data_IF_494838391593
#
_entry.id   IF_494838391593
#
_cell.length_a   1.000
_cell.length_b   1.000
_cell.length_c   1.000
_cell.angle_alpha   90.00
_cell.angle_beta   90.00
_cell.angle_gamma   90.00
#
_symmetry.space_group_name_H-M   'P 1'
#
loop_
_entity.id
_entity.type
_entity.pdbx_description
1 polymer ?
#
# COMPACT_ATOMS: atom_id res chain seq x y z
N UNK A 1 0.80 14.24 15.92
CA UNK A 1 0.27 12.92 15.17
C UNK A 1 1.62 12.01 16.56
N UNK A 2 0.95 10.81 17.08
CA UNK A 2 1.59 10.06 17.52
C UNK A 2 2.60 9.01 15.97
N UNK A 3 3.58 8.73 16.34
CA UNK A 3 4.56 8.10 15.07
C UNK A 3 4.33 6.73 15.59
N UNK A 4 3.57 5.93 16.84
CA UNK A 4 3.42 4.58 16.75
C UNK A 4 5.16 4.11 17.59
N UNK A 5 4.84 2.55 17.30
CA UNK A 5 6.50 1.98 17.10
C UNK A 5 6.54 0.91 17.58
N UNK A 6 8.00 0.23 17.23
CA UNK A 6 8.08 -1.09 17.49
C UNK A 6 8.96 -1.32 18.63
N UNK A 7 8.79 -3.38 18.77
CA UNK A 7 9.73 -3.25 20.19
C UNK A 7 8.81 -3.06 21.61
N UNK A 8 9.59 -3.54 22.66
CA UNK A 8 9.09 -3.35 23.61
C UNK A 8 7.94 -2.10 24.00
N UNK A 9 7.14 -2.85 24.35
CA UNK A 9 5.95 -1.55 25.15
C UNK A 9 6.06 -0.50 25.85
N UNK A 10 7.03 -1.31 26.78
CA UNK A 10 6.75 -0.33 28.41
C UNK A 10 8.45 0.60 28.09
N UNK A 11 8.57 1.78 28.06
CA UNK A 11 9.89 2.92 28.07
C UNK A 11 10.36 2.82 29.09
N UNK A 12 9.80 2.83 30.28
CA UNK A 12 10.13 2.32 31.87
C UNK A 12 9.75 1.71 32.67
N UNK A 13 10.82 1.99 33.45
CA UNK A 13 10.67 0.22 34.46
C UNK A 13 11.30 0.92 35.76
N UNK A 14 10.42 0.77 37.09
CA UNK A 14 11.09 1.28 38.50
C UNK A 14 12.15 0.38 38.59
N UNK A 15 12.19 -0.98 38.20
CA UNK A 15 13.85 -1.94 38.52
C UNK A 15 13.67 -2.47 39.34
N UNK A 16 11.82 -2.57 40.17
CA UNK A 16 11.50 -3.63 41.69
C UNK A 16 10.88 -5.09 41.01
N UNK A 17 11.35 -6.01 41.90
CA UNK A 17 10.81 -7.25 41.68
C UNK A 17 9.49 -7.14 42.04
N UNK A 18 9.03 -8.63 41.31
CA UNK A 18 7.69 -9.11 41.70
C UNK A 18 6.65 -8.17 41.63
N UNK A 19 5.66 -8.40 42.24
CA UNK A 19 4.27 -7.65 43.05
C UNK A 19 4.74 -5.58 42.71
N UNK A 20 5.57 -5.49 42.63
CA UNK A 20 6.31 -3.95 43.24
C UNK A 20 6.91 -3.34 41.91
N UNK A 21 6.80 -4.44 40.83
CA UNK A 21 7.28 -3.62 39.79
C UNK A 21 6.11 -3.31 38.67
N UNK A 22 6.41 -1.64 38.29
CA UNK A 22 5.98 -1.03 37.72
C UNK A 22 6.73 -0.64 36.20
N UNK A 23 5.77 -0.72 35.19
CA UNK A 23 6.07 -0.24 33.95
C UNK A 23 5.59 0.39 33.61
N UNK A 24 5.83 1.54 32.92
CA UNK A 24 5.16 2.72 32.37
C UNK A 24 5.89 3.00 31.00
N UNK A 25 5.17 3.35 29.88
CA UNK A 25 5.36 4.48 27.98
C UNK A 25 5.58 5.82 28.24
N UNK A 26 6.59 6.28 29.05
CA UNK A 26 6.47 7.33 29.38
C UNK A 26 7.25 8.17 27.37
N UNK A 27 7.98 7.50 26.89
CA UNK A 27 8.55 8.27 26.07
C UNK A 27 7.88 8.00 24.52
N UNK A 28 7.48 9.00 23.45
CA UNK A 28 6.47 8.84 22.50
C UNK A 28 7.48 9.65 21.77
N UNK A 29 7.16 9.18 20.42
CA UNK A 29 7.58 10.23 18.88
C UNK A 29 7.10 10.82 18.60
N UNK A 30 6.52 11.87 18.12
CA UNK A 30 5.51 12.77 18.00
C UNK A 30 5.43 13.91 16.69
N UNK A 31 4.97 13.37 15.93
CA UNK A 31 5.18 14.69 14.18
C UNK A 31 4.36 15.24 13.70
N UNK A 32 4.65 16.52 13.45
CA UNK A 32 3.66 17.35 12.26
C UNK A 32 3.25 16.23 11.02
N UNK A 33 1.98 16.67 10.35
CA UNK A 33 1.74 16.04 9.08
C UNK A 33 3.00 16.16 7.86
N UNK A 34 3.40 18.15 7.97
CA UNK A 34 4.38 17.84 7.30
C UNK A 34 5.23 17.26 7.21
N UNK A 35 5.61 16.78 8.28
CA UNK A 35 7.05 16.13 8.43
C UNK A 35 6.81 14.44 8.11
N UNK A 36 5.49 13.95 8.12
CA UNK A 36 5.39 12.48 7.80
C UNK A 36 5.02 12.64 6.33
N UNK A 37 4.82 13.55 5.48
CA UNK A 37 5.11 13.60 3.96
C UNK A 37 6.20 13.65 3.35
N UNK A 38 7.11 14.23 3.87
CA UNK A 38 8.88 13.77 3.92
C UNK A 38 9.67 12.55 4.35
N UNK A 39 8.74 12.08 5.09
CA UNK A 39 9.21 11.08 6.01
C UNK A 39 8.52 9.85 5.91
N UNK A 40 7.78 9.09 4.74
CA UNK A 40 6.53 8.38 5.41
C UNK A 40 7.03 7.27 5.70
N UNK A 41 8.22 6.34 5.75
CA UNK A 41 8.42 5.19 6.17
C UNK A 41 9.34 5.45 7.41
N UNK A 42 9.75 6.46 7.99
CA UNK A 42 9.88 6.37 9.35
C UNK A 42 9.12 5.79 10.52
N UNK A 43 9.80 4.92 11.34
CA UNK A 43 9.73 3.92 12.13
C UNK A 43 10.29 4.86 13.66
N UNK A 44 9.63 4.67 14.86
CA UNK A 44 10.31 4.25 16.19
C UNK A 44 10.53 3.18 16.30
N UNK A 45 11.51 2.84 17.44
CA UNK A 45 12.29 1.96 17.81
C UNK A 45 12.41 1.88 18.91
N UNK A 46 11.58 1.08 20.19
CA UNK A 46 12.01 0.89 21.65
C UNK A 46 13.45 -0.29 21.69
N UNK A 47 14.42 0.33 22.17
CA UNK A 47 15.26 -0.72 22.04
C UNK A 47 15.07 -1.66 23.48
N UNK A 48 15.78 -2.31 24.05
CA UNK A 48 16.15 -3.27 24.63
C UNK A 48 16.47 -2.77 25.69
N UNK A 49 16.20 -2.72 27.34
CA UNK A 49 16.56 -2.24 28.14
C UNK A 49 17.59 -3.16 28.89
N UNK A 50 19.00 -2.78 28.81
CA UNK A 50 19.90 -3.92 29.68
C UNK A 50 20.11 -3.34 30.79
N UNK A 51 20.31 -2.60 31.43
CA UNK A 51 20.69 -1.86 32.77
C UNK A 51 20.55 -0.65 32.43
N UNK A 52 19.20 -0.15 32.21
CA UNK A 52 19.04 1.30 32.23
C UNK A 52 17.39 0.79 32.83
N UNK A 53 16.94 2.60 33.44
CA UNK A 53 15.48 2.16 33.59
C UNK A 53 14.57 3.01 32.72
N UNK A 54 15.48 3.51 31.68
CA UNK A 54 14.77 3.75 30.51
C UNK A 54 15.28 3.47 29.01
N UNK A 55 14.42 2.67 28.08
CA UNK A 55 14.57 2.27 26.93
C UNK A 55 15.09 3.16 25.86
N UNK A 56 16.02 3.56 25.27
CA UNK A 56 16.66 4.02 23.88
C UNK A 56 15.31 4.00 23.30
N UNK A 57 14.66 5.00 22.81
CA UNK A 57 14.20 5.51 21.40
C UNK A 57 15.21 5.60 20.25
N UNK A 58 14.89 5.13 19.33
CA UNK A 58 15.43 4.80 17.83
C UNK A 58 14.63 5.76 16.57
N UNK A 59 14.80 6.68 16.58
CA UNK A 59 14.22 7.41 15.56
C UNK A 59 14.94 6.59 13.93
N UNK A 60 14.32 6.10 13.32
CA UNK A 60 14.98 5.97 11.84
C UNK A 60 14.06 6.61 10.20
N UNK A 61 14.61 7.99 9.78
CA UNK A 61 13.98 8.37 8.84
C UNK A 61 15.19 7.53 7.99
N UNK A 62 15.68 6.74 7.41
CA UNK A 62 16.19 6.04 5.96
C UNK A 62 14.83 5.37 5.80
N UNK A 63 15.48 5.62 4.52
CA UNK A 63 14.58 5.56 3.24
C UNK A 63 15.22 4.14 2.90
N UNK A 64 14.43 2.62 3.30
CA UNK A 64 14.23 1.56 2.72
C UNK A 64 14.79 1.80 0.93
N UNK A 65 15.47 1.57 0.33
CA UNK A 65 15.36 1.18 -1.23
C UNK A 65 14.21 0.83 -1.66
N UNK A 66 13.34 2.16 -2.10
CA UNK A 66 12.52 1.61 -3.35
C UNK A 66 12.26 0.47 -3.76
N UNK A 67 11.28 -0.12 -3.03
CA UNK A 67 10.74 -1.50 -3.87
C UNK A 67 9.34 -0.69 -4.19
N UNK A 68 9.30 -0.79 -5.59
CA UNK A 68 8.10 -0.28 -6.58
C UNK A 68 7.31 -1.20 -5.75
N UNK A 69 6.08 0.04 -5.51
CA UNK A 69 4.43 -0.25 -5.18
C UNK A 69 4.41 -1.55 -5.38
N UNK A 70 3.56 -1.85 -4.68
CA UNK A 70 2.32 -3.31 -5.02
C UNK A 70 1.91 -2.76 -5.76
N UNK A 71 0.72 -3.71 -6.99
CA UNK A 71 0.04 -2.49 -7.54
C UNK A 71 -1.40 -2.51 -6.48
N UNK A 72 -2.00 -2.17 -6.89
CA UNK A 72 -3.20 -1.64 -6.38
C UNK A 72 -4.62 -1.42 -7.19
N UNK A 73 -5.36 -2.03 -7.01
CA UNK A 73 -7.01 -1.79 -8.01
C UNK A 73 -7.43 -0.71 -7.63
N UNK A 74 -7.60 0.42 -8.07
CA UNK A 74 -8.44 1.72 -7.81
C UNK A 74 -9.53 1.63 -8.31
N UNK A 75 -10.37 1.68 -6.84
CA UNK A 75 -12.32 1.19 -7.42
C UNK A 75 -12.68 2.06 -8.88
N UNK A 76 -12.22 3.95 -8.51
CA UNK A 76 -12.45 4.82 -9.59
C UNK A 76 -11.99 4.17 -11.56
N UNK A 77 -11.40 3.19 -11.74
CA UNK A 77 -11.36 2.60 -12.87
C UNK A 77 -12.57 1.98 -13.36
N UNK A 78 -13.25 1.62 -12.24
CA UNK A 78 -14.70 1.29 -12.64
C UNK A 78 -15.74 1.96 -13.11
N UNK A 79 -15.31 3.43 -13.07
CA UNK A 79 -16.62 4.56 -13.39
C UNK A 79 -16.17 5.12 -15.03
N UNK A 80 -15.09 4.56 -15.59
CA UNK A 80 -14.55 5.03 -16.97
C UNK A 80 -15.19 3.84 -18.09
N UNK A 81 -16.08 4.46 -18.94
CA UNK A 81 -16.53 3.67 -19.60
C UNK A 81 -15.54 2.66 -20.68
N UNK A 82 -14.57 3.58 -20.82
CA UNK A 82 -13.45 2.88 -21.76
C UNK A 82 -13.05 1.44 -21.09
N UNK A 83 -13.80 1.38 -19.88
CA UNK A 83 -13.11 0.21 -19.38
C UNK A 83 -13.98 -1.24 -20.04
N UNK A 84 -15.19 -1.46 -20.39
CA UNK A 84 -15.49 -2.44 -21.40
C UNK A 84 -14.14 -2.91 -22.47
N UNK A 85 -13.99 -4.38 -21.67
CA UNK A 85 -13.44 -5.43 -22.18
C UNK A 85 -11.40 -5.49 -21.70
N UNK A 86 -11.32 -4.41 -21.08
CA UNK A 86 -9.80 -4.46 -21.15
C UNK A 86 -9.57 -5.09 -19.52
N UNK A 87 -10.96 -5.68 -18.80
CA UNK A 87 -10.31 -5.82 -17.54
C UNK A 87 -10.20 -7.57 -17.56
N UNK A 88 -9.10 -8.14 -18.52
CA UNK A 88 -8.64 -9.74 -18.45
C UNK A 88 -7.18 -9.37 -18.81
N UNK A 89 -6.59 -8.04 -18.64
CA UNK A 89 -4.84 -7.62 -19.41
C UNK A 89 -4.46 -7.46 -18.00
N UNK A 90 -2.71 -8.03 -18.29
CA UNK A 90 -1.57 -7.94 -17.88
C UNK A 90 -1.63 -6.44 -17.11
N UNK A 91 -1.07 -6.32 -15.25
CA UNK A 91 -0.97 -5.20 -15.21
C UNK A 91 0.06 -3.97 -15.95
N UNK A 92 0.65 -4.69 -16.46
CA UNK A 92 1.16 -3.29 -17.61
C UNK A 92 0.43 -2.34 -18.47
N UNK A 93 -0.26 -3.06 -19.31
CA UNK A 93 -1.59 -3.00 -19.23
C UNK A 93 -2.25 -1.80 -19.01
N UNK A 94 -3.00 -2.59 -17.31
CA UNK A 94 -3.37 -1.79 -16.53
C UNK A 94 -2.62 -0.29 -16.42
N UNK A 95 -1.50 -0.39 -15.79
CA UNK A 95 -0.78 0.61 -15.43
C UNK A 95 -0.39 1.70 -16.66
N UNK A 96 -0.45 1.01 -17.49
CA UNK A 96 -0.19 2.08 -19.21
C UNK A 96 -1.70 2.77 -19.51
N UNK A 97 -2.93 2.43 -18.78
CA UNK A 97 -4.40 3.12 -19.51
C UNK A 97 -4.41 3.60 -18.01
N UNK A 98 -3.92 3.10 -16.94
CA UNK A 98 -4.18 4.67 -16.06
C UNK A 98 -3.22 5.47 -15.85
N UNK A 99 -2.15 5.59 -16.40
CA UNK A 99 -1.67 6.36 -16.99
C UNK A 99 -2.02 7.29 -18.03
N UNK A 100 -2.73 6.94 -19.08
CA UNK A 100 -3.25 7.59 -20.26
C UNK A 100 -4.42 8.31 -19.71
N UNK A 101 -5.52 7.61 -19.13
CA UNK A 101 -7.28 7.82 -19.32
C UNK A 101 -6.97 8.68 -17.59
N UNK A 102 -6.26 8.59 -16.73
CA UNK A 102 -6.18 9.06 -15.57
C UNK A 102 -5.13 9.79 -15.08
N UNK A 103 -4.08 10.05 -15.51
CA UNK A 103 -2.78 10.42 -15.55
C UNK A 103 -2.29 10.37 -13.77
N UNK A 104 -1.86 11.30 -13.27
CA UNK A 104 -1.77 11.78 -12.06
C UNK A 104 -2.27 12.76 -11.36
N UNK A 105 -3.25 11.99 -11.14
CA UNK A 105 -4.55 12.87 -9.91
C UNK A 105 -3.81 14.41 -9.22
N UNK A 106 -2.76 13.98 -8.22
CA UNK A 106 -2.03 15.45 -7.83
C UNK A 106 -1.53 16.60 -8.84
N UNK A 107 -0.93 16.02 -9.49
CA UNK A 107 -0.30 16.90 -10.60
C UNK A 107 -1.49 17.68 -11.27
N UNK A 108 -2.95 16.97 -12.04
CA UNK A 108 -4.04 17.41 -12.02
C UNK A 108 -4.29 18.74 -11.49
N UNK A 109 -4.82 18.11 -10.03
CA UNK A 109 -5.14 18.90 -9.28
C UNK A 109 -4.42 20.52 -9.35
N UNK A 110 -3.08 20.21 -9.07
CA UNK A 110 -2.10 21.57 -8.95
C UNK A 110 -2.23 21.95 -10.05
N UNK A 111 -2.19 21.20 -11.42
CA UNK A 111 -2.13 22.72 -12.74
C UNK A 111 -3.79 22.96 -12.77
N UNK A 112 -4.69 22.52 -12.38
CA UNK A 112 -6.57 22.75 -12.30
C UNK A 112 -6.29 24.04 -11.32
N UNK A 113 -5.83 23.81 -9.94
CA UNK A 113 -5.62 25.20 -9.38
C UNK A 113 -5.00 26.45 -9.54
N UNK A 114 -4.01 26.16 -10.10
CA UNK A 114 -3.26 27.24 -11.24
C UNK A 114 -3.79 27.98 -12.18
N UNK A 115 -4.69 27.45 -13.03
CA UNK A 115 -5.65 27.89 -13.47
C UNK A 115 -6.88 28.70 -13.20
N UNK A 116 -7.12 29.14 -12.21
CA UNK A 116 -7.77 30.27 -11.79
C UNK A 116 -7.31 31.78 -11.66
N UNK A 117 -6.05 31.41 -11.78
CA UNK A 117 -4.55 32.38 -11.68
C UNK A 117 -4.46 33.15 -12.96
N UNK A 118 -4.89 32.81 -13.85
CA UNK A 118 -4.61 33.03 -15.11
C UNK A 118 -6.36 34.01 -15.91
N UNK A 119 -7.24 33.18 -15.08
CA UNK A 119 -8.28 34.15 -15.61
C UNK A 119 -8.66 34.92 -15.26
N UNK A 120 -8.65 35.26 -13.45
CA UNK A 120 -8.11 36.42 -13.07
C UNK A 120 -7.42 37.31 -13.53
N UNK A 121 -6.21 37.01 -14.32
CA UNK A 121 -5.39 38.22 -14.88
C UNK A 121 -6.02 38.65 -16.60
N UNK A 122 -7.33 38.58 -16.33
CA UNK A 122 -7.97 38.52 -18.09
C UNK A 122 -9.12 39.73 -17.86
N UNK A 123 -8.85 40.47 -18.82
CA UNK A 123 -9.46 41.22 -18.73
C UNK A 123 -11.44 40.39 -19.14
N UNK A 124 -12.55 41.05 -17.96
CA UNK A 124 -13.58 40.26 -18.43
C UNK A 124 -14.23 39.81 -19.84
N UNK A 125 -13.98 40.91 -21.02
CA UNK A 125 -14.69 40.81 -22.24
C UNK A 125 -13.32 39.52 -22.62
N UNK A 126 -12.92 39.29 -22.74
CA UNK A 126 -12.09 38.32 -23.05
C UNK A 126 -12.48 36.45 -22.28
N UNK A 127 -13.12 36.45 -20.99
CA UNK A 127 -13.10 34.98 -20.55
C UNK A 127 -14.34 34.26 -21.19
N UNK A 128 -14.58 33.30 -21.52
CA UNK A 128 -15.51 32.86 -22.44
C UNK A 128 -16.67 32.25 -20.94
N UNK A 129 -17.64 32.98 -20.83
CA UNK A 129 -18.67 32.64 -20.11
C UNK A 129 -18.76 31.47 -19.41
N UNK A 130 -18.67 30.40 -20.03
CA UNK A 130 -18.48 28.56 -19.61
C UNK A 130 -16.97 28.44 -19.16
N UNK A 131 -15.78 29.26 -19.26
CA UNK A 131 -14.63 28.56 -19.13
C UNK A 131 -14.30 28.15 -17.38
N UNK A 132 -14.47 29.35 -16.85
CA UNK A 132 -14.73 29.08 -15.24
C UNK A 132 -15.30 28.28 -14.66
N UNK A 133 -16.53 27.95 -15.53
CA UNK A 133 -17.57 27.08 -14.63
C UNK A 133 -16.98 25.63 -15.11
N UNK A 134 -16.39 25.38 -16.33
CA UNK A 134 -16.02 24.19 -16.59
C UNK A 134 -14.54 23.69 -15.58
N UNK A 135 -13.93 24.63 -15.63
CA UNK A 135 -12.46 24.31 -14.92
C UNK A 135 -12.97 23.82 -13.48
N UNK A 136 -14.38 24.52 -13.18
CA UNK A 136 -14.72 24.01 -11.68
C UNK A 136 -14.83 22.62 -11.62
N UNK A 137 -15.95 22.16 -12.60
CA UNK A 137 -16.31 21.01 -12.71
C UNK A 137 -14.69 19.82 -12.98
N UNK A 138 -14.53 20.45 -13.92
CA UNK A 138 -13.09 19.17 -14.32
C UNK A 138 -12.65 19.59 -12.53
N UNK A 139 -12.06 20.46 -11.73
CA UNK A 139 -11.22 20.61 -10.15
C UNK A 139 -12.27 19.23 -9.56
N UNK A 140 -13.66 19.97 -9.31
CA UNK A 140 -14.40 18.72 -8.60
C UNK A 140 -14.34 17.33 -8.76
N UNK A 141 -14.44 17.10 -9.57
CA UNK A 141 -14.31 15.82 -10.47
C UNK A 141 -12.56 15.17 -10.22
N UNK A 142 -11.87 15.48 -10.02
CA UNK A 142 -10.58 15.40 -9.31
C UNK A 142 -10.62 15.35 -8.29
N UNK A 143 -11.07 16.29 -7.31
CA UNK A 143 -11.13 15.98 -6.25
C UNK A 143 -11.64 14.72 -5.51
N UNK A 144 -12.98 14.70 -6.25
CA UNK A 144 -13.68 13.34 -5.70
C UNK A 144 -13.00 11.88 -6.31
N UNK A 145 -12.24 12.08 -7.15
CA UNK A 145 -11.35 10.68 -7.66
C UNK A 145 -10.34 11.01 -6.78
N UNK A 146 -9.43 11.72 -5.94
CA UNK A 146 -8.59 11.70 -5.20
C UNK A 146 -8.85 11.14 -4.17
N UNK A 147 -10.77 11.62 -3.28
CA UNK A 147 -11.01 11.67 -2.23
C UNK A 147 -11.73 10.06 -2.18
N UNK A 148 -12.00 9.49 -3.51
CA UNK A 148 -12.14 7.88 -3.49
C UNK A 148 -11.01 7.22 -3.74
N UNK A 149 -10.10 7.57 -3.88
CA UNK A 149 -8.72 6.86 -3.67
C UNK A 149 -7.83 6.94 -2.51
N UNK A 150 -8.18 7.67 -1.10
CA UNK A 150 -7.84 8.00 -0.36
C UNK A 150 -8.77 7.00 1.04
N UNK A 151 -9.94 6.92 0.44
CA UNK A 151 -10.86 5.93 1.33
C UNK A 151 -10.58 4.52 1.19
N UNK A 152 -10.46 4.55 -0.15
CA UNK A 152 -10.04 3.19 -0.40
C UNK A 152 -8.95 2.08 0.19
N UNK A 153 -7.51 3.47 0.15
CA UNK A 153 -6.15 3.30 0.91
C UNK A 153 -6.32 3.07 1.75
N UNK A 154 -7.26 4.14 3.02
CA UNK A 154 -7.11 3.95 4.28
C UNK A 154 -7.67 2.92 5.08
N UNK A 155 -8.53 2.10 4.21
CA UNK A 155 -9.61 0.65 4.84
C UNK A 155 -10.56 1.24 5.70
N UNK A 156 -10.96 2.81 6.02
CA UNK A 156 -12.02 3.00 6.49
C UNK A 156 -13.35 2.68 6.43
N UNK A 157 -14.31 2.15 7.04
CA UNK A 157 -15.55 1.94 6.27
C UNK A 157 -16.79 2.37 7.35
N UNK A 158 -16.77 2.71 8.58
CA UNK A 158 -17.65 3.27 9.50
C UNK A 158 -17.66 4.79 9.25
N UNK A 159 -17.03 5.87 8.61
CA UNK A 159 -16.84 6.80 8.37
C UNK A 159 -17.81 7.55 6.58
N UNK A 160 -18.49 7.66 7.16
CA UNK A 160 -19.13 8.24 5.98
C UNK A 160 -20.00 9.37 5.76
N UNK A 161 -18.44 10.09 5.38
CA UNK A 161 -18.65 11.65 5.56
C UNK A 161 -18.92 12.68 4.36
N UNK A 162 -19.40 13.44 4.68
CA UNK A 162 -20.00 14.39 3.30
C UNK A 162 -19.06 15.77 3.33
N UNK A 163 -18.22 15.22 4.15
CA UNK A 163 -17.03 16.63 4.18
C UNK A 163 -15.72 16.02 3.42
N UNK A 164 -15.03 16.36 2.30
CA UNK A 164 -13.55 16.07 1.65
C UNK A 164 -13.00 15.65 2.61
N UNK A 165 -12.72 15.14 3.76
CA UNK A 165 -11.90 15.03 4.63
C UNK A 165 -10.51 14.14 4.17
N UNK A 166 -9.73 14.52 2.81
CA UNK A 166 -9.14 13.66 2.56
C UNK A 166 -7.82 13.84 3.52
N UNK A 167 -7.30 14.78 3.97
CA UNK A 167 -5.84 14.66 4.84
C UNK A 167 -6.38 13.86 6.09
N UNK A 168 -7.42 13.08 6.76
CA UNK A 168 -7.63 12.19 7.47
C UNK A 168 -7.43 10.63 7.01
N UNK A 169 -8.04 10.90 5.75
CA UNK A 169 -7.94 9.35 5.15
C UNK A 169 -6.45 9.41 4.62
N UNK A 170 -5.41 9.93 4.29
CA UNK A 170 -4.54 10.07 4.03
C UNK A 170 -3.38 9.75 4.93
N UNK A 171 -3.96 10.21 5.76
CA UNK A 171 -3.12 10.44 7.30
C UNK A 171 -3.02 8.68 8.07
N UNK A 172 -4.73 8.19 7.89
CA UNK A 172 -4.83 6.68 8.52
C UNK A 172 -4.47 6.01 7.44
N UNK A 173 -3.92 6.38 6.13
CA UNK A 173 -3.33 5.44 5.22
C UNK A 173 -1.83 5.53 5.81
N UNK A 174 -1.09 6.90 6.02
CA UNK A 174 0.53 6.71 6.39
C UNK A 174 0.35 5.52 7.49
N UNK A 175 -0.52 5.86 8.78
CA UNK A 175 -0.46 5.47 10.08
C UNK A 175 -0.41 3.94 9.60
N UNK A 176 -1.18 3.14 8.46
CA UNK A 176 -1.60 2.18 8.71
C UNK A 176 -0.43 1.77 8.23
N UNK A 177 0.41 2.02 7.32
CA UNK A 177 1.38 1.16 6.05
C UNK A 177 2.36 1.65 7.26
N UNK A 178 2.94 2.84 8.56
CA UNK A 178 3.66 2.09 8.88
C UNK A 178 3.53 0.94 9.94
N UNK A 179 2.46 0.21 10.79
CA UNK A 179 2.22 -0.53 11.75
C UNK A 179 2.35 -1.81 11.05
N UNK A 180 2.33 -1.58 9.40
CA UNK A 180 2.32 -2.92 8.11
C UNK A 180 3.48 -3.57 8.33
N UNK A 181 4.76 -1.91 8.35
CA UNK A 181 5.79 -2.61 8.12
C UNK A 181 6.71 -3.48 8.47
N UNK A 182 7.47 -4.69 7.60
CA UNK A 182 8.19 -5.12 8.51
C UNK A 182 9.99 -4.87 8.13
N UNK A 183 10.39 -4.67 9.48
CA UNK A 183 12.25 -4.45 9.39
C UNK A 183 12.64 -5.20 9.28
N UNK A 184 12.45 -6.32 9.54
CA UNK A 184 13.61 -7.60 9.15
C UNK A 184 12.81 -8.46 9.99
N UNK A 185 13.45 -10.11 9.51
CA UNK A 185 13.22 -11.47 10.25
C UNK A 185 14.69 -11.90 10.41
N UNK A 186 14.79 -12.67 11.62
CA UNK A 186 16.81 -13.13 12.21
C UNK A 186 16.07 -14.77 12.02
N UNK A 187 17.04 -15.22 11.65
CA UNK A 187 17.31 -16.64 12.42
C UNK A 187 17.53 -16.60 13.91
N UNK A 188 17.23 -17.56 14.25
CA UNK A 188 17.73 -18.34 16.22
C UNK A 188 19.06 -18.18 16.43
N UNK A 189 20.15 -17.93 15.09
CA UNK A 189 21.32 -18.18 15.37
C UNK A 189 22.00 -16.51 14.83
N UNK A 190 21.68 -15.85 14.58
CA UNK A 190 22.11 -14.24 14.22
C UNK A 190 22.29 -14.64 13.03
N UNK A 191 22.51 -15.67 12.15
CA UNK A 191 23.40 -15.61 10.79
C UNK A 191 21.95 -14.64 9.47
N UNK A 192 22.61 -13.41 9.27
CA UNK A 192 21.58 -13.15 7.76
C UNK A 192 21.35 -13.75 6.12
N UNK A 193 20.78 -14.13 6.37
CA UNK A 193 20.04 -15.25 5.34
C UNK A 193 20.14 -14.78 3.73
N UNK A 194 20.88 -13.73 3.59
CA UNK A 194 20.45 -12.52 2.28
C UNK A 194 22.06 -13.73 1.59
N UNK A 195 22.52 -14.46 1.53
CA UNK A 195 23.55 -14.66 1.03
C UNK A 195 22.91 -15.75 -0.12
N UNK A 196 21.67 -16.77 0.34
CA UNK A 196 21.00 -17.73 -0.47
C UNK A 196 20.13 -17.90 -1.33
N UNK A 197 19.86 -16.29 -2.23
CA UNK A 197 18.39 -16.46 -3.23
C UNK A 197 18.90 -15.76 -4.59
N UNK A 198 18.57 -16.10 -5.49
CA UNK A 198 19.08 -15.52 -7.47
C UNK A 198 17.95 -14.38 -7.31
N UNK A 199 18.64 -13.55 -7.78
CA UNK A 199 18.55 -12.41 -8.42
C UNK A 199 17.49 -12.23 -8.90
N UNK A 200 16.87 -12.99 -9.76
CA UNK A 200 15.55 -12.61 -10.49
C UNK A 200 14.52 -14.00 -10.95
N UNK A 201 13.31 -14.35 -11.07
CA UNK A 201 12.53 -15.25 -11.63
C UNK A 201 12.15 -14.95 -13.22
N UNK A 202 12.06 -16.35 -13.55
CA UNK A 202 11.37 -15.91 -14.99
C UNK A 202 9.85 -15.67 -15.04
N UNK A 203 9.51 -14.86 -16.32
CA UNK A 203 7.78 -15.07 -16.33
C UNK A 203 6.98 -16.70 -16.36
N UNK A 204 7.56 -17.47 -17.06
CA UNK A 204 7.43 -18.61 -17.68
C UNK A 204 7.04 -19.23 -15.86
N UNK A 205 7.98 -19.12 -15.22
CA UNK A 205 7.58 -19.49 -13.66
C UNK A 205 6.50 -18.72 -12.89
N UNK A 206 6.79 -17.63 -13.25
CA UNK A 206 5.56 -16.70 -12.51
C UNK A 206 4.11 -17.09 -12.87
N UNK A 207 4.43 -17.37 -13.99
CA UNK A 207 2.56 -17.87 -14.82
C UNK A 207 2.50 -18.86 -14.17
N UNK A 208 3.55 -19.84 -14.06
CA UNK A 208 3.18 -21.12 -13.56
C UNK A 208 2.29 -21.00 -11.90
N UNK A 209 3.23 -20.33 -11.49
CA UNK A 209 3.03 -20.38 -9.76
C UNK A 209 1.21 -19.06 -9.74
N UNK A 210 0.51 -18.59 -10.12
CA UNK A 210 -0.19 -18.00 -10.25
C UNK A 210 -1.35 -18.85 -11.78
N UNK A 211 -1.65 -19.85 -11.99
CA UNK A 211 -2.33 -20.62 -12.22
C UNK A 211 -3.64 -20.88 -11.55
N UNK A 212 -4.45 -21.06 -11.65
CA UNK A 212 -5.42 -21.88 -10.63
C UNK A 212 -5.46 -23.22 -10.78
N UNK A 213 -4.95 -24.08 -10.09
CA UNK A 213 -5.27 -25.72 -10.00
C UNK A 213 -6.89 -26.23 -9.67
N UNK A 214 -6.99 -26.94 -11.01
CA UNK A 214 -8.33 -27.97 -10.63
C UNK A 214 -8.30 -28.80 -9.91
N UNK A 215 -9.01 -29.44 -9.13
CA UNK A 215 -9.51 -29.88 -7.49
C UNK A 215 -8.88 -30.85 -7.59
N UNK A 216 -8.64 -31.98 -8.26
CA UNK A 216 -8.00 -33.16 -8.44
C UNK A 216 -6.61 -32.88 -8.27
N UNK A 217 -5.80 -32.11 -8.68
CA UNK A 217 -4.16 -31.78 -8.92
C UNK A 217 -4.09 -31.33 -7.36
N UNK A 218 -4.70 -31.25 -6.37
CA UNK A 218 -4.14 -30.08 -5.80
C UNK A 218 -3.48 -30.58 -4.53
N UNK A 219 -3.57 -31.53 -4.04
CA UNK A 219 -3.05 -31.98 -2.67
C UNK A 219 -2.15 -32.29 -2.63
N UNK A 220 -1.04 -33.14 -3.35
CA UNK A 220 0.20 -33.74 -3.75
C UNK A 220 0.75 -33.75 -4.09
N UNK A 221 0.84 -33.84 -5.76
CA UNK A 221 1.63 -33.55 -6.80
C UNK A 221 2.29 -31.90 -6.60
N UNK A 222 1.13 -30.34 -6.59
CA UNK A 222 1.23 -29.34 -6.52
C UNK A 222 2.37 -28.84 -5.33
N UNK A 223 1.90 -29.83 -4.12
CA UNK A 223 2.43 -29.18 -3.12
C UNK A 223 4.21 -29.32 -3.09
N UNK A 224 4.74 -30.25 -3.74
CA UNK A 224 5.90 -30.74 -3.80
C UNK A 224 6.75 -30.13 -4.61
N UNK A 225 5.57 -29.80 -5.86
CA UNK A 225 6.39 -28.84 -6.98
C UNK A 225 6.51 -27.25 -6.11
N UNK A 226 5.52 -26.48 -5.32
CA UNK A 226 5.30 -25.66 -4.50
C UNK A 226 6.44 -25.33 -3.45
N UNK A 227 6.26 -25.95 -2.95
CA UNK A 227 6.46 -26.04 -1.33
C UNK A 227 8.27 -25.78 -1.31
N UNK A 228 9.35 -26.13 -2.60
CA UNK A 228 10.58 -25.58 -2.55
C UNK A 228 10.90 -24.02 -2.64
N UNK A 229 10.09 -23.85 -3.77
CA UNK A 229 10.44 -22.12 -4.16
C UNK A 229 9.26 -21.26 -3.10
N UNK A 230 7.91 -21.89 -2.84
CA UNK A 230 7.12 -21.13 -1.29
C UNK A 230 7.69 -21.12 0.10
N UNK A 231 8.90 -22.52 0.18
CA UNK A 231 9.57 -22.08 1.44
C UNK A 231 10.49 -21.09 1.45
N UNK A 232 11.33 -21.22 0.03
CA UNK A 232 12.35 -20.62 -0.28
C UNK A 232 11.97 -18.83 -0.07
N UNK A 233 10.97 -18.46 -0.76
CA UNK A 233 10.80 -17.44 -1.04
C UNK A 233 10.40 -16.74 0.00
N UNK A 234 9.24 -17.18 1.07
CA UNK A 234 8.76 -16.92 1.86
C UNK A 234 9.90 -16.31 2.90
N UNK A 235 10.97 -17.83 3.60
CA UNK A 235 11.87 -17.26 3.90
C UNK A 235 12.47 -16.02 3.81
N UNK A 236 13.00 -15.17 2.02
CA UNK A 236 13.78 -15.02 1.61
C UNK A 236 12.80 -13.59 1.94
N UNK A 237 11.45 -13.12 2.01
CA UNK A 237 10.56 -11.90 2.11
C UNK A 237 11.24 -11.69 3.50
N UNK A 238 10.89 -12.48 4.59
CA UNK A 238 10.96 -12.32 5.47
C UNK A 238 12.44 -11.55 6.03
N UNK A 239 13.44 -12.28 5.44
CA UNK A 239 14.40 -12.01 5.76
C UNK A 239 15.01 -10.77 5.18
N UNK A 240 14.97 -10.08 3.91
CA UNK A 240 15.46 -8.94 3.00
C UNK A 240 14.25 -8.27 3.18
N UNK A 241 13.12 -7.94 3.85
CA UNK A 241 12.00 -6.98 3.99
C UNK A 241 11.83 -6.86 2.06
N UNK A 242 12.07 -7.65 1.43
CA UNK A 242 12.05 -6.99 0.14
C UNK A 242 11.62 -8.68 -0.90
N UNK A 243 10.28 -8.04 -1.54
CA UNK A 243 10.21 -9.18 -2.38
C UNK A 243 10.58 -8.57 -4.15
N UNK A 244 10.46 -10.07 -5.08
CA UNK A 244 10.69 -9.70 -5.74
C UNK A 244 9.68 -9.44 -6.72
N UNK A 245 9.87 -7.87 -7.44
CA UNK A 245 8.71 -7.10 -8.24
C UNK A 245 7.53 -8.55 -8.99
N UNK A 246 8.26 -8.99 -9.32
CA UNK A 246 7.86 -10.08 -10.27
C UNK A 246 7.03 -10.83 -9.97
N UNK A 247 6.74 -11.08 -8.58
CA UNK A 247 5.96 -11.91 -7.47
C UNK A 247 4.62 -11.06 -7.16
N UNK A 248 5.00 -10.25 -7.48
CA UNK A 248 4.07 -9.29 -6.80
C UNK A 248 2.82 -8.49 -8.57
N UNK A 249 2.89 -9.46 -9.61
CA UNK A 249 2.94 -9.64 -10.49
C UNK A 249 1.16 -10.13 -10.29
N UNK A 250 -0.04 -9.40 -10.19
CA UNK A 250 -1.38 -9.94 -10.12
C UNK A 250 -1.97 -10.40 -11.43
N UNK A 251 -2.60 -11.27 -11.67
CA UNK A 251 -3.27 -11.23 -13.07
C UNK A 251 -4.64 -11.10 -12.22
N UNK A 252 -5.80 -9.93 -13.02
CA UNK A 252 -7.03 -9.97 -12.53
C UNK A 252 -8.10 -10.72 -13.05
N UNK A 253 -8.95 -11.22 -12.74
CA UNK A 253 -9.99 -12.29 -13.85
C UNK A 253 -11.39 -11.51 -12.85
N UNK A 254 -12.25 -11.44 -14.29
CA UNK A 254 -13.96 -10.73 -13.10
C UNK A 254 -14.77 -12.43 -12.80
N UNK A 255 -15.20 -12.26 -12.06
CA UNK A 255 -15.93 -13.31 -11.40
C UNK A 255 -17.46 -12.83 -11.64
N UNK A 256 -18.74 -13.31 -12.37
CA UNK A 256 -19.79 -12.88 -12.42
C UNK A 256 -20.79 -13.01 -11.17
N UNK A 257 -21.05 -12.50 -10.51
CA UNK A 257 -22.13 -12.06 -9.18
C UNK A 257 -23.36 -12.82 -9.41
N UNK A 258 -23.81 -12.60 -10.85
CA UNK A 258 -25.29 -13.45 -11.17
C UNK A 258 -25.16 -13.96 -12.73
N UNK A 259 -26.11 -14.39 -13.06
CA UNK A 259 -26.48 -14.91 -14.52
C UNK A 259 -26.83 -13.61 -15.17
N UNK A 260 -26.21 -13.46 -17.10
CA UNK A 260 -26.14 -12.19 -17.26
C UNK A 260 -25.74 -10.72 -16.79
N UNK A 261 -24.45 -11.07 -16.35
CA UNK A 261 -24.08 -9.59 -15.65
C UNK A 261 -23.66 -8.22 -16.60
N UNK A 262 -24.01 -7.43 -16.28
CA UNK A 262 -23.30 -6.00 -16.18
C UNK A 262 -22.20 -5.61 -16.10
N UNK A 263 -21.70 -4.70 -16.42
CA UNK A 263 -20.00 -4.34 -15.72
C UNK A 263 -19.97 -4.21 -14.05
N UNK A 264 -21.10 -3.74 -13.78
CA UNK A 264 -21.19 -3.66 -12.11
C UNK A 264 -21.22 -4.53 -11.36
N UNK A 265 -21.85 -5.71 -12.31
CA UNK A 265 -22.14 -6.90 -11.15
C UNK A 265 -20.51 -8.29 -11.46
N UNK A 266 -19.51 -7.65 -11.39
CA UNK A 266 -18.76 -8.28 -11.64
C UNK A 266 -17.66 -8.08 -10.88
N UNK A 267 -17.24 -9.28 -10.33
CA UNK A 267 -16.54 -8.70 -8.70
C UNK A 267 -14.93 -8.87 -9.45
N UNK A 268 -14.38 -8.11 -9.06
CA UNK A 268 -12.30 -8.35 -9.64
C UNK A 268 -11.52 -8.99 -8.83
N UNK A 269 -11.13 -10.28 -8.97
CA UNK A 269 -10.67 -11.07 -7.99
C UNK A 269 -8.96 -10.95 -8.58
N UNK A 270 -8.57 -10.43 -8.00
CA UNK A 270 -6.66 -10.71 -8.32
C UNK A 270 -6.42 -12.21 -7.78
N UNK A 271 -5.97 -12.65 -8.52
CA UNK A 271 -4.75 -14.10 -8.83
C UNK A 271 -3.39 -13.52 -8.83
N UNK A 272 -2.94 -13.44 -7.27
CA UNK A 272 -2.10 -12.91 -6.71
C UNK A 272 -1.12 -14.39 -6.14
N UNK A 273 0.39 -14.09 -6.67
CA UNK A 273 1.18 -15.67 -6.44
C UNK A 273 0.91 -16.18 -5.11
N UNK A 274 1.20 -17.57 -5.50
CA UNK A 274 0.79 -18.20 -3.77
C UNK A 274 1.85 -17.48 -2.95
N UNK A 275 3.20 -17.51 -3.18
CA UNK A 275 4.10 -17.08 -2.57
C UNK A 275 3.68 -15.54 -1.84
N UNK A 276 2.77 -14.93 -2.50
CA UNK A 276 2.59 -13.80 -2.43
C UNK A 276 1.48 -14.12 -1.18
N UNK A 277 0.80 -14.43 -1.30
CA UNK A 277 -0.43 -14.85 -0.63
C UNK A 277 0.09 -15.25 1.02
N UNK A 278 0.84 -16.33 0.73
CA UNK A 278 1.28 -16.93 2.02
C UNK A 278 1.78 -16.26 2.60
N UNK A 279 2.80 -14.94 2.21
CA UNK A 279 3.33 -14.06 2.98
C UNK A 279 2.63 -13.30 3.74
N UNK A 280 1.66 -13.15 2.82
CA UNK A 280 0.42 -11.85 3.43
C UNK A 280 0.27 -11.90 4.79
N UNK A 281 -0.02 -13.76 4.65
CA UNK A 281 -0.65 -14.47 6.49
C UNK A 281 0.12 -14.12 7.32
N UNK A 282 1.70 -13.75 7.55
CA UNK A 282 2.28 -13.71 8.69
C UNK A 282 2.48 -11.98 8.95
#
# INVERSE_FOLDING_TARGET
>A
MDLGFSGPKYTWSNNRQDSSRIRERLDRGISKLSWNNLFPEANVSNLIRTSFDHSLILLNTSNPNYSPKSFKFEEFWTYDPTNHGKLKAPKTTFKLWNQISFGNIPNEIKKLNQAPHKIQTQEPSQIPDNLENDLKEQLNEMLKKEESLWIQKSRITWLTTTDLNTKFFHTSTIVRCRRNNIESLKIGNGNDLKTLFPTKISDTKNAFLCKSPDDMEISKTYWEVIKPDLVATSKSFFISGKLLKELNYTNITLVPKKDSPNVHHFRPIGLSNVCYKFIEKF
#
